data_IF_078186508493
#
_entry.id   IF_078186508493
#
_cell.length_a   1.000
_cell.length_b   1.000
_cell.length_c   1.000
_cell.angle_alpha   90.00
_cell.angle_beta   90.00
_cell.angle_gamma   90.00
#
_symmetry.space_group_name_H-M   'P 1'
#
loop_
_entity.id
_entity.type
_entity.pdbx_description
1 polymer ?
#
# COMPACT_ATOMS: atom_id res chain seq x y z
N UNK A 1 31.39 -4.02 5.12
CA UNK A 1 31.06 -3.13 6.32
C UNK A 1 30.52 -1.86 5.40
N UNK A 2 31.32 -1.67 4.88
CA UNK A 2 31.30 0.08 4.20
C UNK A 2 29.70 0.13 3.05
N UNK A 3 29.57 -1.06 2.52
CA UNK A 3 28.07 -0.95 1.52
C UNK A 3 27.06 -0.73 1.87
N UNK A 4 26.55 -0.84 3.46
CA UNK A 4 25.25 -0.97 3.77
C UNK A 4 25.12 0.89 3.75
N UNK A 5 26.42 1.62 4.70
CA UNK A 5 25.87 2.95 4.56
C UNK A 5 25.90 3.71 3.67
N UNK A 6 26.39 3.32 2.75
CA UNK A 6 26.56 4.63 1.46
C UNK A 6 25.17 4.48 0.73
N UNK A 7 24.34 2.85 0.57
CA UNK A 7 23.14 3.03 -0.27
C UNK A 7 22.01 3.81 0.91
N UNK A 8 22.36 3.90 2.07
CA UNK A 8 21.16 4.40 2.50
C UNK A 8 21.01 5.96 2.79
N UNK A 9 22.47 6.41 2.77
CA UNK A 9 22.15 8.09 2.58
C UNK A 9 22.37 8.48 1.54
N UNK A 10 21.84 7.68 -0.28
CA UNK A 10 21.75 8.05 -1.32
C UNK A 10 20.92 9.31 -1.32
N UNK A 11 19.63 9.59 -0.50
CA UNK A 11 18.77 10.91 -0.39
C UNK A 11 19.94 11.85 0.37
N UNK A 12 20.60 12.02 0.42
CA UNK A 12 21.41 12.96 1.46
C UNK A 12 22.39 13.65 0.96
N UNK A 13 23.13 12.66 -0.17
CA UNK A 13 24.27 13.00 -1.35
C UNK A 13 23.98 12.99 -2.40
N UNK A 14 23.20 12.22 -3.36
CA UNK A 14 23.07 12.10 -4.80
C UNK A 14 22.43 13.35 -5.23
N UNK A 15 22.93 13.79 -6.45
CA UNK A 15 22.00 15.01 -7.04
C UNK A 15 20.59 14.65 -6.80
N UNK A 16 19.52 15.68 -6.32
CA UNK A 16 17.99 15.11 -6.30
C UNK A 16 17.71 14.83 -7.09
N UNK A 17 17.72 15.10 -7.96
CA UNK A 17 16.93 14.03 -9.68
C UNK A 17 16.94 12.65 -9.80
N UNK A 18 18.20 11.76 -9.31
CA UNK A 18 18.92 11.28 -9.41
C UNK A 18 18.39 10.59 -8.34
N UNK A 19 18.31 10.66 -7.34
CA UNK A 19 18.34 10.02 -6.17
C UNK A 19 16.35 9.95 -5.81
N UNK A 20 15.96 10.86 -6.16
CA UNK A 20 14.40 10.63 -6.23
C UNK A 20 14.08 9.63 -7.80
N UNK A 21 14.10 9.93 -8.64
CA UNK A 21 14.19 8.34 -9.93
C UNK A 21 14.21 7.47 -9.19
N UNK A 22 16.02 7.03 -8.76
CA UNK A 22 16.19 5.90 -7.85
C UNK A 22 15.80 5.00 -7.25
N UNK A 23 14.90 6.08 -6.14
CA UNK A 23 13.56 5.78 -4.61
C UNK A 23 12.85 5.41 -5.88
N UNK A 24 12.13 5.89 -6.61
CA UNK A 24 10.96 5.84 -7.04
C UNK A 24 10.22 4.71 -7.82
N UNK A 25 11.25 4.14 -8.65
CA UNK A 25 10.92 3.74 -9.82
C UNK A 25 11.04 2.17 -9.00
N UNK A 26 11.58 1.33 -8.20
CA UNK A 26 11.10 0.30 -6.98
C UNK A 26 9.47 0.08 -6.81
N UNK A 27 9.27 2.25 -6.23
CA UNK A 27 7.70 1.74 -6.03
C UNK A 27 6.99 2.11 -7.14
N UNK A 28 7.25 2.87 -8.33
CA UNK A 28 6.10 2.25 -9.14
C UNK A 28 6.34 1.06 -10.01
N UNK A 29 7.04 -0.03 -9.94
CA UNK A 29 7.20 -0.83 -10.66
C UNK A 29 6.31 -2.03 -9.24
N UNK A 30 6.35 -2.53 -7.40
CA UNK A 30 5.75 -2.23 -6.52
C UNK A 30 3.96 -2.18 -6.65
N UNK A 31 4.03 -0.81 -7.12
CA UNK A 31 2.57 -0.95 -7.50
C UNK A 31 1.97 -1.43 -8.60
N UNK A 32 2.56 -1.48 -9.21
CA UNK A 32 2.14 -1.85 -10.92
C UNK A 32 2.23 -3.44 -10.40
N UNK A 33 3.35 -4.46 -9.88
CA UNK A 33 2.78 -5.68 -9.44
C UNK A 33 1.46 -6.07 -8.15
N UNK A 34 1.30 -4.68 -7.72
CA UNK A 34 0.14 -5.17 -6.57
C UNK A 34 -0.94 -4.69 -7.33
N UNK A 35 -1.24 -4.28 -8.36
CA UNK A 35 -2.37 -4.10 -9.42
C UNK A 35 -2.39 -5.37 -9.75
N UNK A 36 -1.27 -6.36 -10.40
CA UNK A 36 -1.16 -7.50 -11.42
C UNK A 36 -1.95 -8.37 -10.67
N UNK A 37 -1.42 -8.40 -9.18
CA UNK A 37 -1.46 -9.34 -8.17
C UNK A 37 -3.10 -9.58 -8.00
N UNK A 38 -3.74 -8.09 -7.27
CA UNK A 38 -5.03 -7.97 -7.48
C UNK A 38 -5.62 -9.04 -8.44
N UNK A 39 -5.42 -8.65 -9.61
CA UNK A 39 -6.14 -9.05 -10.87
C UNK A 39 -6.24 -10.88 -11.02
N UNK A 40 -5.03 -11.12 -10.53
CA UNK A 40 -4.72 -12.77 -10.72
C UNK A 40 -5.52 -13.18 -9.55
N UNK A 41 -5.45 -12.56 -9.18
CA UNK A 41 -6.25 -13.08 -7.60
C UNK A 41 -8.12 -13.38 -7.71
N UNK A 42 -8.38 -11.76 -8.11
CA UNK A 42 -10.13 -11.80 -8.80
C UNK A 42 -9.81 -12.68 -9.88
N UNK A 43 -9.40 -13.27 -10.73
CA UNK A 43 -9.27 -14.43 -12.08
C UNK A 43 -9.00 -15.67 -11.66
N UNK A 44 -8.17 -16.08 -10.67
CA UNK A 44 -8.23 -17.27 -9.87
C UNK A 44 -9.58 -17.54 -9.09
N UNK A 45 -10.22 -16.63 -8.29
CA UNK A 45 -11.54 -16.58 -7.62
C UNK A 45 -12.65 -16.99 -9.03
N UNK A 46 -12.58 -15.90 -9.69
CA UNK A 46 -13.71 -16.12 -10.71
C UNK A 46 -13.51 -17.28 -11.48
N UNK A 47 -12.70 -17.61 -12.06
CA UNK A 47 -12.71 -18.76 -12.86
C UNK A 47 -12.39 -20.36 -12.16
N UNK A 48 -11.91 -20.46 -10.84
CA UNK A 48 -11.56 -21.55 -10.57
C UNK A 48 -12.84 -21.57 -9.37
N UNK A 49 -13.27 -20.77 -8.63
CA UNK A 49 -14.13 -20.97 -7.59
C UNK A 49 -15.77 -21.14 -7.70
N UNK A 50 -15.93 -19.91 -8.16
CA UNK A 50 -17.60 -19.41 -8.60
C UNK A 50 -18.14 -17.72 -8.80
N UNK A 51 -18.83 -17.66 -9.63
CA UNK A 51 -19.41 -15.93 -9.63
C UNK A 51 -20.05 -15.26 -8.03
N UNK A 52 -20.58 -15.99 -7.33
CA UNK A 52 -21.09 -15.50 -5.86
C UNK A 52 -19.47 -15.47 -4.84
N UNK A 53 -18.47 -16.10 -5.23
CA UNK A 53 -16.89 -16.42 -4.54
C UNK A 53 -16.75 -15.62 -4.96
N UNK A 54 -16.31 -14.95 -6.29
CA UNK A 54 -15.71 -13.48 -6.84
C UNK A 54 -16.48 -12.43 -5.86
N UNK A 55 -18.09 -12.37 -6.09
CA UNK A 55 -18.55 -11.52 -5.57
C UNK A 55 -18.74 -11.28 -3.73
N UNK A 56 -18.75 -12.06 -3.15
CA UNK A 56 -18.38 -12.91 -1.58
C UNK A 56 -16.80 -11.62 -1.44
N UNK A 57 -15.81 -11.84 -1.93
CA UNK A 57 -13.95 -11.50 -2.02
C UNK A 57 -14.47 -10.10 -2.11
N UNK A 58 -15.46 -9.47 -3.36
CA UNK A 58 -15.68 -8.05 -3.60
C UNK A 58 -16.14 -7.17 -2.61
N UNK A 59 -17.48 -8.07 -2.18
CA UNK A 59 -17.85 -6.90 -0.78
C UNK A 59 -17.40 -7.06 0.38
N UNK A 60 -16.02 -7.79 0.39
CA UNK A 60 -15.45 -7.94 1.67
C UNK A 60 -14.10 -7.14 1.09
N UNK A 61 -14.09 -6.89 0.04
CA UNK A 61 -13.07 -5.77 -0.35
C UNK A 61 -13.23 -4.12 -0.02
N UNK A 62 -14.28 -3.78 0.35
CA UNK A 62 -15.02 -2.68 0.74
C UNK A 62 -14.34 -2.26 2.19
N UNK A 63 -14.47 -3.35 2.81
CA UNK A 63 -14.27 -3.73 4.92
C UNK A 63 -12.59 -3.60 4.74
N UNK A 64 -11.68 -4.33 3.88
CA UNK A 64 -10.63 -4.41 4.11
C UNK A 64 -9.89 -3.12 3.71
N UNK A 65 -10.39 -2.58 2.96
CA UNK A 65 -9.84 -1.64 2.21
C UNK A 65 -9.16 -0.50 3.52
N UNK A 66 -10.78 -0.52 4.08
CA UNK A 66 -10.49 0.51 5.55
C UNK A 66 -9.78 0.10 6.18
N UNK A 67 -9.29 -1.15 6.76
CA UNK A 67 -8.04 -1.05 7.27
C UNK A 67 -6.65 -1.04 6.79
N UNK A 68 -6.37 -1.60 5.24
CA UNK A 68 -5.42 -1.06 4.58
C UNK A 68 -5.53 1.01 4.75
N UNK A 69 -6.10 1.52 4.55
CA UNK A 69 -5.81 2.68 4.42
C UNK A 69 -5.33 3.37 6.40
N UNK A 70 -5.89 2.39 7.23
CA UNK A 70 -4.99 2.67 8.17
C UNK A 70 -3.91 2.47 8.42
N UNK A 71 -3.45 1.25 7.76
CA UNK A 71 -2.12 0.51 7.89
C UNK A 71 -1.46 2.02 6.98
N UNK A 72 -1.86 1.93 6.13
CA UNK A 72 -0.63 2.82 5.15
C UNK A 72 -0.63 4.26 5.34
N UNK A 73 -1.50 4.85 5.75
CA UNK A 73 -1.44 6.22 6.59
C UNK A 73 -0.75 6.52 7.71
N UNK A 74 -1.08 5.40 8.57
CA UNK A 74 -0.25 4.99 9.53
C UNK A 74 1.01 5.10 9.65
N UNK A 75 1.68 4.24 8.53
CA UNK A 75 3.01 4.17 8.11
C UNK A 75 3.24 5.03 7.45
N UNK A 76 3.11 5.89 7.08
CA UNK A 76 3.17 7.39 6.59
C UNK A 76 3.57 8.24 7.66
N UNK A 77 3.12 8.55 8.92
CA UNK A 77 3.25 9.27 9.58
C UNK A 77 4.68 8.60 10.40
N UNK A 78 4.72 7.21 10.76
CA UNK A 78 5.85 6.58 11.12
C UNK A 78 7.05 7.07 10.29
N UNK A 79 6.84 6.66 9.48
CA UNK A 79 8.10 6.98 8.08
C UNK A 79 8.73 8.42 8.33
N UNK A 80 7.69 9.82 8.30
CA UNK A 80 8.21 10.88 8.45
C UNK A 80 9.46 11.11 9.54
N UNK A 81 9.07 10.90 10.49
CA UNK A 81 9.88 10.36 11.84
C UNK A 81 11.11 9.88 12.08
N UNK A 82 10.78 8.80 11.87
CA UNK A 82 11.86 7.72 11.36
C UNK A 82 13.41 8.20 10.57
N UNK A 83 12.84 8.98 9.06
CA UNK A 83 13.48 9.51 8.13
C UNK A 83 14.03 10.69 8.44
N UNK A 84 13.19 11.27 9.37
CA UNK A 84 14.31 12.61 10.10
C UNK A 84 15.02 12.46 11.18
N UNK A 85 15.04 11.33 11.80
CA UNK A 85 16.03 10.61 13.01
C UNK A 85 17.31 10.31 12.00
N UNK A 86 16.97 9.31 11.18
CA UNK A 86 18.12 9.11 10.25
C UNK A 86 19.03 10.15 9.67
N UNK A 87 17.90 11.10 8.94
CA UNK A 87 18.91 12.26 8.38
C UNK A 87 19.45 13.05 9.36
N UNK A 88 19.12 13.27 10.66
CA UNK A 88 19.84 13.93 11.63
C UNK A 88 21.18 12.83 12.21
N UNK A 89 21.51 11.75 11.60
CA UNK A 89 22.06 11.26 12.22
C UNK A 89 22.35 10.18 13.59
N UNK A 90 21.02 10.20 14.12
CA UNK A 90 20.20 10.36 15.82
C UNK A 90 20.24 8.78 15.05
N UNK A 91 21.20 7.90 15.21
CA UNK A 91 20.61 6.46 14.95
C UNK A 91 19.97 5.88 15.95
N UNK A 92 20.10 5.97 17.18
CA UNK A 92 19.97 5.34 18.62
C UNK A 92 17.93 5.62 18.46
N UNK A 93 18.30 6.97 18.49
CA UNK A 93 16.64 7.28 18.03
C UNK A 93 15.99 7.40 16.77
N UNK A 94 16.34 6.83 15.96
CA UNK A 94 15.73 5.77 14.65
C UNK A 94 15.37 5.13 15.16
N UNK A 95 15.98 3.87 15.78
CA UNK A 95 16.11 2.75 16.24
C UNK A 95 14.64 2.83 17.24
N UNK A 96 14.80 3.24 17.97
CA UNK A 96 13.49 3.72 18.78
C UNK A 96 12.17 3.56 18.15
N UNK A 97 12.26 4.58 17.42
CA UNK A 97 11.40 5.31 16.27
C UNK A 97 10.60 3.85 15.51
N UNK A 98 11.58 3.11 15.17
CA UNK A 98 10.99 1.85 14.24
C UNK A 98 10.51 0.73 15.39
N UNK A 99 11.34 0.48 16.98
CA UNK A 99 10.79 -0.12 17.71
C UNK A 99 9.41 0.16 18.32
N UNK A 100 9.22 1.51 18.54
CA UNK A 100 7.96 2.23 18.89
C UNK A 100 6.85 2.11 18.17
N UNK A 101 7.14 2.34 16.31
CA UNK A 101 6.21 1.96 15.10
C UNK A 101 5.54 0.30 15.12
N UNK A 102 6.74 -0.45 14.98
CA UNK A 102 6.69 -1.77 14.85
C UNK A 102 5.66 -2.23 16.29
N UNK A 103 5.94 -1.82 17.59
CA UNK A 103 4.99 -2.64 18.73
C UNK A 103 3.60 -1.20 18.64
N UNK A 104 3.47 -0.48 18.65
CA UNK A 104 2.29 0.22 18.09
C UNK A 104 1.51 -0.46 17.20
N UNK A 105 1.92 -0.61 16.26
CA UNK A 105 0.85 -1.13 15.09
C UNK A 105 0.65 -2.72 15.09
N UNK A 106 1.57 -3.52 16.00
CA UNK A 106 1.39 -4.71 16.76
C UNK A 106 -0.11 -4.66 17.18
N UNK A 107 -0.42 -3.72 18.63
CA UNK A 107 -0.80 -3.61 19.50
C UNK A 107 -2.42 -2.92 18.46
N UNK A 108 -2.42 -2.04 17.63
CA UNK A 108 -3.27 -1.41 16.81
C UNK A 108 -4.38 -2.61 16.11
N UNK A 109 -3.45 -3.31 15.63
CA UNK A 109 -3.66 -4.32 13.95
C UNK A 109 -4.19 -5.78 15.19
N UNK A 110 -3.56 -5.93 16.40
CA UNK A 110 -4.51 -6.95 17.19
C UNK A 110 -5.74 -6.25 17.50
N UNK A 111 -6.01 -5.62 17.85
CA UNK A 111 -7.13 -4.58 18.86
C UNK A 111 -8.34 -4.51 17.70
N UNK A 112 -8.12 -3.95 16.61
CA UNK A 112 -8.42 -4.02 14.83
C UNK A 112 -8.90 -5.27 14.87
N UNK A 113 -8.22 -6.46 14.58
CA UNK A 113 -8.67 -7.62 14.40
C UNK A 113 -9.68 -8.11 15.19
N UNK A 114 -9.54 -7.84 16.82
CA UNK A 114 -10.33 -8.58 17.81
C UNK A 114 -11.76 -7.38 17.44
N UNK A 115 -11.93 -6.15 16.99
CA UNK A 115 -13.14 -5.46 16.81
C UNK A 115 -13.63 -6.36 15.90
N UNK A 116 -12.84 -6.48 14.56
CA UNK A 116 -13.41 -6.62 13.23
C UNK A 116 -14.12 -8.91 13.40
N UNK A 117 -13.40 -8.93 14.36
CA UNK A 117 -13.79 -10.20 14.84
C UNK A 117 -15.39 -10.58 15.07
N UNK A 118 -15.73 -9.47 16.39
CA UNK A 118 -16.38 -9.52 17.20
C UNK A 118 -17.99 -9.31 16.28
N UNK A 119 -17.51 -8.23 15.12
CA UNK A 119 -18.45 -7.38 15.12
C UNK A 119 -18.68 -7.61 13.15
N UNK A 120 -17.75 -8.76 12.60
CA UNK A 120 -17.91 -9.24 11.53
C UNK A 120 -19.39 -9.69 11.20
N UNK A 121 -20.24 -9.93 11.15
CA UNK A 121 -21.60 -9.96 10.62
C UNK A 121 -22.70 -8.72 10.89
N UNK A 122 -22.20 -8.05 11.66
CA UNK A 122 -23.14 -6.80 12.21
C UNK A 122 -22.77 -5.77 10.99
N UNK A 123 -20.81 -5.93 10.50
CA UNK A 123 -20.54 -5.13 9.78
C UNK A 123 -20.99 -5.31 8.15
N UNK A 124 -21.46 -6.99 8.16
CA UNK A 124 -21.65 -7.05 6.80
C UNK A 124 -22.92 -6.93 6.56
N UNK A 125 -24.14 -7.60 7.66
CA UNK A 125 -25.27 -6.22 7.43
C UNK A 125 -25.95 -5.33 7.45
N UNK A 126 -24.76 -4.05 8.22
CA UNK A 126 -24.64 -3.13 7.57
C UNK A 126 -24.69 -2.42 6.27
N UNK A 127 -23.75 -3.27 5.61
CA UNK A 127 -23.41 -3.15 4.12
C UNK A 127 -24.45 -3.26 3.13
N UNK A 128 -25.18 -4.49 3.89
CA UNK A 128 -26.32 -5.05 2.86
C UNK A 128 -26.13 -5.96 2.02
N UNK A 129 -24.97 -6.91 2.67
CA UNK A 129 -24.17 -8.07 1.99
C UNK A 129 -25.30 -9.22 1.20
N UNK A 130 -26.12 -9.48 0.15
CA UNK A 130 -26.91 -10.33 -0.31
C UNK A 130 -26.67 -11.74 0.55
N UNK A 131 -28.16 -12.18 0.64
CA UNK A 131 -27.98 -13.53 1.77
C UNK A 131 -27.36 -15.10 0.93
N UNK A 132 -27.22 -14.90 0.03
CA UNK A 132 -26.64 -15.91 -0.96
C UNK A 132 -25.06 -15.45 -0.94
N UNK A 133 -24.30 -14.80 -0.66
CA UNK A 133 -22.91 -14.61 -0.80
C UNK A 133 -22.93 -14.24 1.12
N UNK A 134 -23.03 -13.87 1.54
CA UNK A 134 -23.14 -13.58 3.31
C UNK A 134 -22.39 -14.84 4.00
N UNK A 135 -22.70 -15.79 3.60
CA UNK A 135 -21.61 -16.89 4.37
C UNK A 135 -20.16 -16.93 4.52
N UNK A 136 -19.82 -16.48 3.16
CA UNK A 136 -18.63 -17.18 2.18
C UNK A 136 -18.04 -15.62 2.81
N UNK A 137 -18.45 -14.37 2.51
CA UNK A 137 -17.92 -13.33 2.82
C UNK A 137 -17.73 -13.14 4.79
N UNK A 138 -18.21 -13.50 5.13
CA UNK A 138 -18.15 -13.62 6.48
C UNK A 138 -17.06 -14.53 7.25
N UNK A 139 -17.02 -16.05 6.42
CA UNK A 139 -16.01 -16.67 6.12
C UNK A 139 -14.36 -15.77 5.87
N UNK A 140 -14.83 -15.33 4.78
CA UNK A 140 -13.54 -14.41 4.29
C UNK A 140 -12.84 -13.50 4.94
N UNK A 141 -13.77 -12.25 5.82
CA UNK A 141 -13.12 -11.55 6.78
C UNK A 141 -12.90 -12.36 7.91
N UNK A 142 -13.38 -13.20 8.47
CA UNK A 142 -12.77 -14.02 9.66
C UNK A 142 -11.53 -14.39 9.30
N UNK A 143 -11.19 -15.04 8.65
CA UNK A 143 -9.90 -15.54 7.88
C UNK A 143 -9.26 -14.33 7.96
N UNK A 144 -9.39 -12.72 7.35
CA UNK A 144 -8.77 -11.39 7.37
C UNK A 144 -8.34 -11.19 8.38
N UNK A 145 -9.32 -10.76 9.11
CA UNK A 145 -9.26 -10.27 10.65
C UNK A 145 -8.39 -10.57 11.56
N UNK A 146 -7.97 -12.36 11.29
CA UNK A 146 -6.58 -13.08 11.97
C UNK A 146 -6.06 -12.58 11.36
N UNK A 147 -5.63 -12.32 10.40
CA UNK A 147 -4.35 -12.00 9.45
C UNK A 147 -4.20 -10.31 9.54
N UNK A 148 -4.92 -9.88 9.95
CA UNK A 148 -4.79 -8.61 10.57
C UNK A 148 -3.72 -7.92 10.69
N UNK A 149 -2.91 -8.78 11.60
CA UNK A 149 -1.27 -8.55 12.27
C UNK A 149 -0.14 -8.42 11.36
N UNK A 150 -0.47 -9.52 10.46
CA UNK A 150 0.54 -9.43 10.02
C UNK A 150 0.61 -8.51 8.32
N UNK A 151 -0.56 -8.63 8.18
CA UNK A 151 -1.08 -7.33 7.29
C UNK A 151 -0.40 -6.20 7.41
N UNK A 152 -0.93 -5.95 8.62
CA UNK A 152 0.35 -4.31 9.65
C UNK A 152 1.27 -4.50 9.54
N UNK A 153 2.15 -5.93 9.81
CA UNK A 153 3.15 -5.81 10.35
C UNK A 153 4.01 -5.20 8.63
N UNK A 154 3.44 -6.02 7.60
CA UNK A 154 3.57 -6.09 6.26
C UNK A 154 3.89 -4.53 5.83
N UNK A 155 2.84 -4.16 5.60
CA UNK A 155 2.68 -2.53 5.76
C UNK A 155 3.67 -1.51 5.90
N UNK A 156 3.60 -1.60 7.54
CA UNK A 156 4.44 -1.00 8.73
C UNK A 156 5.76 -1.09 8.03
N UNK A 157 6.30 -2.31 8.33
CA UNK A 157 7.83 -2.35 8.23
C UNK A 157 8.07 -2.11 6.16
N UNK A 158 7.67 -2.21 5.43
CA UNK A 158 7.34 -1.45 4.48
C UNK A 158 7.87 -0.11 4.28
N UNK A 159 7.03 0.50 4.96
CA UNK A 159 6.88 2.24 5.38
C UNK A 159 8.21 2.54 6.35
N UNK A 160 8.85 1.67 6.85
CA UNK A 160 10.22 1.68 7.81
C UNK A 160 11.68 1.78 6.85
N UNK A 161 11.65 0.57 5.50
CA UNK A 161 12.74 0.58 4.56
C UNK A 161 12.28 1.56 3.44
N UNK A 162 11.39 2.17 3.08
CA UNK A 162 11.12 3.05 2.76
C UNK A 162 12.02 4.83 3.09
N UNK A 163 11.28 5.02 4.47
CA UNK A 163 12.27 5.94 5.12
C UNK A 163 13.58 5.78 5.83
N UNK A 164 13.88 4.60 5.41
CA UNK A 164 15.61 4.05 5.31
C UNK A 164 15.88 4.74 4.09
N UNK A 165 15.63 4.74 3.61
CA UNK A 165 15.78 4.94 2.12
C UNK A 165 16.07 3.93 0.84
N UNK A 166 15.52 2.81 1.80
CA UNK A 166 15.61 1.36 0.69
C UNK A 166 14.41 0.83 0.31
N UNK A 167 13.75 1.34 -1.01
CA UNK A 167 12.59 1.09 -1.85
C UNK A 167 12.54 -0.49 -2.13
N UNK A 168 14.10 -0.57 -2.87
CA UNK A 168 14.42 -2.22 -3.03
C UNK A 168 13.74 -3.43 -2.46
N UNK A 169 13.88 -3.36 -1.17
CA UNK A 169 13.43 -4.49 -0.13
C UNK A 169 12.10 -4.65 -0.62
N UNK A 170 11.10 -3.83 -0.23
CA UNK A 170 9.92 -4.05 -0.22
C UNK A 170 9.36 -4.81 -1.68
N UNK A 171 9.67 -4.10 -2.46
CA UNK A 171 9.57 -4.76 -3.97
C UNK A 171 10.08 -6.18 -4.29
N UNK A 172 11.13 -6.52 -3.23
CA UNK A 172 11.46 -7.73 -3.47
C UNK A 172 10.51 -8.25 -2.81
N UNK A 173 9.89 -8.18 -1.25
CA UNK A 173 9.10 -8.76 -0.89
C UNK A 173 7.46 -8.97 -1.45
N UNK A 174 7.17 -7.88 -2.32
CA UNK A 174 6.07 -7.65 -2.64
C UNK A 174 5.86 -9.35 -3.81
N UNK A 175 7.13 -8.74 -4.81
CA UNK A 175 6.65 -10.40 -6.13
C UNK A 175 7.16 -11.35 -5.01
N UNK A 176 8.00 -11.62 -4.08
CA UNK A 176 7.52 -12.95 -3.03
C UNK A 176 6.59 -13.03 -2.59
N UNK A 177 5.67 -12.20 -1.74
CA UNK A 177 4.45 -12.50 -1.49
C UNK A 177 3.19 -13.01 -2.61
N UNK A 178 3.09 -12.07 -3.61
CA UNK A 178 2.50 -12.35 -4.52
C UNK A 178 2.13 -13.59 -5.46
N UNK A 179 3.80 -13.83 -5.69
CA UNK A 179 3.98 -15.14 -6.11
C UNK A 179 3.36 -16.37 -5.40
N UNK A 180 3.97 -16.62 -3.75
CA UNK A 180 3.88 -17.37 -2.99
C UNK A 180 2.01 -17.00 -3.26
N UNK A 181 1.20 -16.46 -3.20
CA UNK A 181 -0.27 -15.90 -2.79
C UNK A 181 -0.59 -16.92 -4.28
N UNK A 182 -0.37 -16.90 -5.57
CA UNK A 182 -0.40 -16.86 -6.56
C UNK A 182 -0.63 -18.50 -6.54
N UNK A 183 0.37 -19.30 -5.94
CA UNK A 183 0.52 -20.68 -6.02
C UNK A 183 0.34 -21.17 -4.52
N UNK A 184 -0.73 -20.53 -3.85
CA UNK A 184 -1.39 -21.08 -2.88
C UNK A 184 -2.62 -20.90 -3.10
N UNK A 185 -3.32 -20.25 -4.18
CA UNK A 185 -4.27 -19.82 -4.14
C UNK A 185 -4.75 -21.01 -5.30
N UNK A 186 -4.06 -21.55 -6.38
CA UNK A 186 -4.17 -22.10 -7.25
C UNK A 186 -4.20 -24.40 -6.23
N UNK A 187 -3.37 -23.88 -5.20
CA UNK A 187 -2.93 -25.39 -4.73
C UNK A 187 -4.12 -25.52 -3.99
N UNK A 188 -4.77 -24.63 -3.18
CA UNK A 188 -6.24 -24.12 -2.33
C UNK A 188 -7.42 -24.64 -3.03
N UNK A 189 -7.16 -23.80 -3.84
CA UNK A 189 -8.36 -23.58 -5.16
C UNK A 189 -8.63 -24.99 -5.76
N UNK A 190 -7.63 -25.59 -6.54
CA UNK A 190 -7.97 -26.29 -7.34
C UNK A 190 -7.77 -27.93 -7.13
N UNK A 191 -6.43 -28.07 -6.19
CA UNK A 191 -6.44 -29.52 -5.37
C UNK A 191 -7.00 -29.40 -4.11
N UNK A 192 -6.93 -28.59 -3.03
CA UNK A 192 -8.10 -29.06 -1.96
C UNK A 192 -9.10 -28.48 -1.92
N UNK A 193 -9.92 -27.99 -3.02
CA UNK A 193 -10.89 -27.41 -2.77
C UNK A 193 -11.89 -26.73 -2.45
N UNK A 194 -10.89 -25.60 -1.35
CA UNK A 194 -11.32 -24.96 -0.58
C UNK A 194 -11.98 -24.10 -0.60
N UNK A 195 -12.54 -23.79 -1.90
CA UNK A 195 -13.11 -22.59 -2.45
C UNK A 195 -12.78 -20.77 -1.95
N UNK A 196 -13.64 -19.93 -1.87
CA UNK A 196 -13.84 -18.91 -0.94
C UNK A 196 -12.86 -19.29 0.30
N UNK A 197 -12.69 -19.87 1.31
CA UNK A 197 -11.74 -20.08 2.18
C UNK A 197 -9.98 -20.86 1.60
N UNK A 198 -9.82 -21.47 0.67
CA UNK A 198 -8.24 -21.59 0.17
C UNK A 198 -8.14 -20.31 -0.38
N UNK A 199 -8.49 -19.40 -0.86
CA UNK A 199 -8.18 -17.90 -0.95
C UNK A 199 -7.46 -16.83 -0.10
N UNK A 200 -8.87 -17.28 1.06
CA UNK A 200 -8.42 -16.40 2.31
C UNK A 200 -6.99 -16.99 3.15
N UNK A 201 -7.22 -18.58 2.90
CA UNK A 201 -6.19 -19.05 4.14
C UNK A 201 -4.47 -18.59 3.07
N UNK A 202 -4.41 -18.73 1.83
CA UNK A 202 -3.37 -18.55 1.31
C UNK A 202 -3.11 -17.24 0.99
N UNK A 203 -3.60 -15.93 1.66
CA UNK A 203 -3.46 -14.39 1.57
C UNK A 203 -2.95 -14.81 2.93
N UNK A 204 -3.58 -15.01 3.73
CA UNK A 204 -2.71 -15.12 5.38
C UNK A 204 -1.36 -15.72 5.62
N UNK A 205 -1.34 -16.68 4.77
CA UNK A 205 0.23 -17.55 4.99
C UNK A 205 1.28 -16.75 3.90
N UNK A 206 0.52 -16.15 2.85
CA UNK A 206 1.90 -15.18 1.94
C UNK A 206 2.11 -14.18 2.73
N UNK A 207 1.00 -13.43 3.44
CA UNK A 207 1.24 -12.03 4.08
C UNK A 207 2.21 -12.58 5.42
N UNK A 208 1.87 -13.35 6.32
CA UNK A 208 2.38 -13.79 7.16
C UNK A 208 4.10 -14.47 7.38
N UNK A 209 4.12 -15.17 6.19
CA UNK A 209 5.46 -15.36 5.67
C UNK A 209 6.40 -13.97 5.08
N UNK A 210 5.92 -12.91 4.58
CA UNK A 210 6.66 -12.00 3.75
C UNK A 210 6.55 -10.58 5.54
N UNK A 211 5.54 -11.06 5.92
CA UNK A 211 6.03 -10.32 7.43
C UNK A 211 7.08 -10.77 8.24
N UNK A 212 7.05 -12.19 7.94
CA UNK A 212 8.25 -12.39 9.02
C UNK A 212 9.92 -12.63 8.55
N UNK A 213 10.06 -12.31 7.29
CA UNK A 213 10.63 -12.30 6.11
C UNK A 213 11.07 -11.06 6.15
N UNK A 214 10.25 -10.03 6.19
CA UNK A 214 10.66 -8.37 6.48
C UNK A 214 11.20 -8.45 7.50
N UNK A 215 10.45 -8.71 8.73
CA UNK A 215 10.82 -8.66 9.80
C UNK A 215 12.50 -8.99 9.85
N UNK A 216 12.74 -10.46 9.70
CA UNK A 216 14.00 -10.50 9.82
C UNK A 216 15.11 -9.31 9.22
N UNK A 217 14.91 -9.08 7.80
CA UNK A 217 15.63 -8.25 7.21
C UNK A 217 15.70 -7.16 7.94
N UNK A 218 14.77 -6.69 8.45
CA UNK A 218 14.87 -5.39 8.98
C UNK A 218 15.56 -5.36 9.89
N UNK A 219 15.49 -6.17 10.97
CA UNK A 219 15.96 -6.66 12.22
C UNK A 219 18.00 -6.72 11.55
N UNK A 220 17.84 -7.61 10.74
CA UNK A 220 19.65 -7.37 10.27
C UNK A 220 19.93 -6.25 9.69
N UNK A 221 19.34 -5.76 9.39
CA UNK A 221 19.61 -3.74 8.64
C UNK A 221 19.80 -2.99 9.74
N UNK A 222 18.71 -2.79 10.85
CA UNK A 222 19.15 -2.00 12.06
C UNK A 222 20.53 -2.32 12.86
N UNK A 223 21.29 -3.80 12.81
CA UNK A 223 21.66 -4.14 13.58
C UNK A 223 23.21 -3.37 12.69
N UNK A 224 23.36 -3.25 11.05
CA UNK A 224 24.58 -2.62 10.82
C UNK A 224 24.37 -1.04 10.95
N UNK A 225 23.70 -0.22 11.63
CA UNK A 225 23.72 0.79 11.98
C UNK A 225 24.01 0.96 13.55
N UNK A 226 25.46 1.92 13.54
CA UNK A 226 26.09 2.39 14.42
C UNK A 226 25.15 2.46 15.76
N UNK A 227 25.43 2.35 17.09
CA UNK A 227 24.34 3.24 18.16
C UNK A 227 25.58 4.30 18.54
N UNK A 228 24.61 5.30 18.72
CA UNK A 228 25.14 6.68 19.21
C UNK A 228 25.29 6.88 20.92
N UNK A 229 25.90 7.94 21.21
CA UNK A 229 25.80 7.69 22.99
C UNK A 229 24.28 7.98 23.81
N UNK A 230 23.44 8.42 22.77
CA UNK A 230 22.23 8.08 23.21
C UNK A 230 21.36 6.59 23.21
N UNK A 231 20.20 7.12 24.58
CA UNK A 231 19.49 5.61 24.87
C UNK A 231 19.02 5.35 24.32
N UNK A 232 19.06 3.69 23.96
CA UNK A 232 17.64 3.17 23.13
C UNK A 232 16.66 2.78 24.36
N UNK A 233 15.20 3.03 23.91
CA UNK A 233 14.22 2.54 23.93
C UNK A 233 13.41 1.82 22.94
N UNK A 234 12.80 0.41 23.86
CA UNK A 234 11.34 -0.18 22.78
C UNK A 234 10.68 0.37 22.39
N UNK A 235 10.17 1.03 23.39
CA UNK A 235 8.94 1.98 23.29
C UNK A 235 8.83 3.83 24.23
N UNK A 236 8.97 4.51 23.07
CA UNK A 236 9.04 5.71 23.14
C UNK A 236 7.58 6.54 23.24
N UNK A 237 6.41 7.11 24.53
CA UNK A 237 5.06 7.58 24.12
C UNK A 237 5.51 9.17 23.40
N UNK A 238 6.27 10.16 23.78
CA UNK A 238 6.22 11.02 23.33
C UNK A 238 6.89 10.68 21.27
N UNK A 239 7.52 9.84 21.36
CA UNK A 239 7.88 9.55 19.84
C UNK A 239 6.47 8.87 19.12
N UNK A 240 5.79 7.99 19.78
CA UNK A 240 4.11 7.73 19.52
C UNK A 240 3.32 8.30 19.02
N UNK A 241 3.07 9.38 20.24
CA UNK A 241 2.16 10.92 19.79
C UNK A 241 2.63 11.38 18.90
N UNK A 242 4.30 11.80 18.67
CA UNK A 242 4.75 12.72 17.60
C UNK A 242 4.09 11.94 16.30
N UNK A 243 4.35 10.54 16.14
CA UNK A 243 3.97 9.71 14.75
C UNK A 243 2.68 9.76 14.77
N UNK A 244 1.57 10.04 15.81
CA UNK A 244 0.06 9.97 15.85
C UNK A 244 -0.42 11.20 15.29
N UNK A 245 0.14 12.20 15.51
CA UNK A 245 0.09 14.07 15.12
C UNK A 245 0.22 13.44 13.51
N UNK A 246 1.40 13.06 13.10
CA UNK A 246 1.86 12.80 11.61
C UNK A 246 0.57 11.81 10.54
N UNK A 247 0.50 10.87 11.50
CA UNK A 247 -0.37 9.72 11.08
C UNK A 247 -2.03 10.01 11.26
N UNK A 248 -2.66 10.69 11.82
CA UNK A 248 -3.79 11.10 12.07
C UNK A 248 -4.55 11.69 10.43
N UNK A 249 -4.03 12.61 10.36
CA UNK A 249 -4.36 13.68 9.11
C UNK A 249 -4.64 12.42 7.47
N UNK A 250 -3.10 11.87 7.65
CA UNK A 250 -2.79 11.54 6.39
C UNK A 250 -3.74 10.02 6.41
N UNK A 251 -4.16 9.12 7.42
CA UNK A 251 -5.20 8.33 7.55
C UNK A 251 -6.74 8.98 7.26
N UNK A 252 -6.71 10.07 7.72
CA UNK A 252 -8.21 10.57 7.41
C UNK A 252 -8.26 11.20 5.97
N UNK A 253 -7.26 11.78 5.35
CA UNK A 253 -7.06 11.90 3.94
C UNK A 253 -7.48 10.80 2.68
N UNK A 254 -6.68 9.50 3.39
CA UNK A 254 -6.87 8.31 2.90
C UNK A 254 -8.23 7.80 2.88
N UNK A 255 -8.91 7.91 3.85
CA UNK A 255 -10.41 7.57 3.70
C UNK A 255 -11.56 8.24 3.05
N UNK A 256 -10.84 10.11 3.42
CA UNK A 256 -11.53 11.53 2.60
C UNK A 256 -11.67 10.89 1.26
N UNK A 257 -10.63 10.47 0.51
CA UNK A 257 -10.46 10.03 -0.72
C UNK A 257 -11.45 8.67 -1.02
N UNK A 258 -11.23 7.73 -0.33
CA UNK A 258 -12.16 6.41 -0.09
C UNK A 258 -13.61 6.50 -0.89
N UNK A 259 -14.00 7.25 0.47
CA UNK A 259 -15.07 7.80 0.42
C UNK A 259 -15.91 8.77 -0.39
N UNK A 260 -15.11 9.63 -1.31
CA UNK A 260 -15.35 10.28 -2.45
C UNK A 260 -15.44 9.23 -3.45
N UNK A 261 -14.73 8.50 -3.70
CA UNK A 261 -14.75 7.65 -4.62
C UNK A 261 -15.87 6.69 -4.96
N UNK A 262 -16.33 6.53 -3.66
CA UNK A 262 -17.86 5.81 -3.40
C UNK A 262 -18.85 6.60 -3.65
N UNK A 263 -18.87 7.91 -3.45
CA UNK A 263 -20.18 9.20 -3.71
C UNK A 263 -20.07 9.12 -5.22
N UNK A 264 -18.79 9.14 -5.86
CA UNK A 264 -18.74 9.51 -7.33
C UNK A 264 -19.36 8.29 -7.89
N UNK A 265 -19.33 6.83 -7.29
CA UNK A 265 -19.54 5.49 -8.09
C UNK A 265 -21.18 5.69 -7.52
N UNK A 266 -22.10 5.96 -6.31
CA UNK A 266 -22.87 6.04 -6.46
C UNK A 266 -24.02 7.17 -7.29
N UNK A 267 -22.85 8.43 -7.64
CA UNK A 267 -23.95 8.88 -8.75
C UNK A 267 -23.85 8.21 -9.93
N UNK A 268 -22.69 7.74 -10.55
CA UNK A 268 -22.21 7.23 -12.07
C UNK A 268 -23.25 6.21 -12.14
N UNK A 269 -23.65 5.16 -11.24
CA UNK A 269 -24.94 4.20 -11.21
C UNK A 269 -26.14 4.60 -11.29
N UNK A 270 -26.29 5.82 -11.04
CA UNK A 270 -27.71 6.63 -11.65
C UNK A 270 -28.07 6.45 -13.03
N UNK A 271 -26.92 7.20 -14.44
CA UNK A 271 -26.97 7.29 -15.35
C UNK A 271 -26.81 6.02 -16.17
N UNK A 272 -27.15 4.55 -16.00
CA UNK A 272 -27.09 3.59 -16.65
C UNK A 272 -26.42 2.86 -17.10
N UNK A 273 -26.30 2.08 -17.72
CA UNK A 273 -25.27 0.28 -17.83
C UNK A 273 -23.86 1.24 -18.38
N UNK A 274 -24.55 1.93 -19.56
CA UNK A 274 -23.81 2.27 -20.58
C UNK A 274 -22.45 3.60 -20.18
N UNK A 275 -22.86 4.31 -19.15
CA UNK A 275 -22.25 5.34 -18.30
C UNK A 275 -21.35 4.70 -17.55
N UNK A 276 -21.81 3.80 -16.78
CA UNK A 276 -20.99 3.09 -15.94
C UNK A 276 -19.96 2.00 -16.59
N UNK A 277 -20.41 1.59 -17.48
CA UNK A 277 -19.26 0.85 -18.60
C UNK A 277 -17.95 1.57 -18.44
N UNK A 278 -18.39 2.73 -19.60
CA UNK A 278 -17.29 4.01 -20.09
C UNK A 278 -16.45 4.41 -18.33
N UNK A 279 -17.38 5.06 -17.34
CA UNK A 279 -16.80 5.53 -16.30
C UNK A 279 -15.66 4.26 -15.77
N UNK A 280 -15.84 2.90 -15.91
CA UNK A 280 -15.43 1.87 -15.18
C UNK A 280 -14.12 1.40 -15.89
N UNK A 281 -13.94 2.32 -17.62
CA UNK A 281 -13.18 1.61 -18.35
C UNK A 281 -12.17 3.01 -18.45
N UNK A 282 -12.38 4.20 -17.99
CA UNK A 282 -11.87 5.68 -17.69
C UNK A 282 -11.02 5.28 -16.20
N UNK A 283 -11.66 4.50 -15.21
CA UNK A 283 -10.96 4.43 -13.84
C UNK A 283 -10.12 3.71 -13.96
N UNK A 284 -10.44 2.36 -14.84
CA UNK A 284 -8.72 1.65 -14.93
C UNK A 284 -7.53 2.20 -15.78
N UNK A 285 -7.50 3.03 -16.49
CA UNK A 285 -7.28 4.17 -17.12
C UNK A 285 -6.28 5.02 -16.14
N UNK A 286 -6.99 5.94 -15.17
CA UNK A 286 -6.92 6.68 -13.74
C UNK A 286 -6.12 5.90 -13.67
N UNK A 287 -6.16 4.54 -12.49
CA UNK A 287 -5.41 3.84 -11.95
C UNK A 287 -3.81 3.50 -11.86
N UNK A 288 -4.10 3.25 -13.53
CA UNK A 288 -2.44 2.67 -14.22
C UNK A 288 -1.69 4.51 -14.27
N UNK A 289 -2.32 5.33 -14.37
CA UNK A 289 -1.68 6.40 -14.56
C UNK A 289 -1.26 7.26 -13.38
N UNK A 290 -2.11 6.88 -12.42
CA UNK A 290 -1.62 7.82 -10.78
C UNK A 290 -0.71 7.17 -10.27
N UNK A 291 -0.29 5.88 -10.53
CA UNK A 291 0.75 4.97 -9.92
C UNK A 291 1.69 5.47 -9.85
N UNK A 292 2.50 5.75 -10.64
CA UNK A 292 3.69 6.96 -11.16
C UNK A 292 3.80 8.35 -10.53
N UNK A 293 2.55 8.85 -10.16
CA UNK A 293 2.56 10.26 -9.43
C UNK A 293 2.51 10.24 -8.23
N UNK A 294 2.35 8.94 -6.95
CA UNK A 294 2.30 8.59 -5.97
C UNK A 294 3.39 8.52 -5.86
N UNK A 295 4.01 7.05 -6.48
CA UNK A 295 5.26 6.96 -6.45
C UNK A 295 6.67 7.90 -6.05
N UNK A 296 6.11 8.69 -6.89
CA UNK A 296 7.46 10.36 -6.87
C UNK A 296 6.69 11.04 -5.26
N UNK A 297 5.88 11.47 -5.58
CA UNK A 297 4.93 11.79 -4.25
C UNK A 297 5.76 11.19 -3.10
N UNK A 298 5.71 9.65 -2.77
CA UNK A 298 5.77 9.09 -1.46
C UNK A 298 8.37 9.24 -1.35
N UNK A 299 8.66 9.08 -2.57
CA UNK A 299 9.73 9.25 -2.54
C UNK A 299 10.14 10.88 -1.98
N UNK A 300 9.62 11.51 -2.58
CA UNK A 300 9.72 13.15 -2.22
C UNK A 300 9.66 13.08 -0.81
N UNK A 301 8.70 12.72 -0.11
CA UNK A 301 8.04 12.81 1.17
C UNK A 301 9.11 12.02 2.22
N UNK A 302 9.91 10.76 1.50
CA UNK A 302 10.84 10.64 2.03
C UNK A 302 12.24 11.24 2.31
N UNK A 303 12.54 12.13 1.10
CA UNK A 303 13.63 12.85 0.36
C UNK A 303 13.60 13.91 1.48
N UNK A 304 12.56 14.30 1.44
CA UNK A 304 12.03 15.70 2.27
C UNK A 304 12.39 15.52 4.10
N UNK A 305 12.07 14.92 4.28
CA UNK A 305 11.99 14.25 6.03
C UNK A 305 13.25 14.32 6.19
N UNK A 306 14.48 13.00 5.22
CA UNK A 306 15.69 13.30 5.29
C UNK A 306 16.72 14.14 5.49
N UNK A 307 16.41 15.11 4.74
CA UNK A 307 17.00 16.40 4.29
C UNK A 307 16.94 17.21 5.36
N UNK A 308 15.41 17.43 5.80
CA UNK A 308 14.89 18.29 6.90
C UNK A 308 15.86 17.85 8.18
N UNK A 309 15.80 16.74 8.58
CA UNK A 309 16.62 15.98 9.91
C UNK A 309 17.87 16.34 9.73
N UNK A 310 18.56 16.31 8.31
CA UNK A 310 19.91 16.84 8.10
C UNK A 310 19.62 18.28 8.31
N UNK A 311 19.18 19.21 8.39
CA UNK A 311 19.46 20.97 8.01
C UNK A 311 19.14 21.09 6.75
N UNK A 312 19.24 20.28 5.98
CA UNK A 312 19.95 21.28 4.14
C UNK A 312 18.00 21.40 3.48
N UNK A 313 17.98 22.25 4.01
CA UNK A 313 16.69 23.25 3.51
C UNK A 313 16.78 23.17 1.99
N UNK A 314 17.51 23.78 1.65
CA UNK A 314 18.03 24.32 0.38
C UNK A 314 18.20 22.92 -0.52
N UNK A 315 18.59 21.96 -0.23
CA UNK A 315 18.34 20.73 -0.95
C UNK A 315 17.01 20.22 -1.00
N UNK A 316 16.35 20.51 -0.02
CA UNK A 316 14.80 19.98 -0.30
C UNK A 316 14.18 21.02 -1.17
N UNK A 317 14.53 22.48 -1.07
CA UNK A 317 13.48 22.94 -1.88
C UNK A 317 14.34 22.92 -3.16
N UNK A 318 15.61 22.44 -3.74
CA UNK A 318 15.94 21.65 -5.22
C UNK A 318 15.11 20.29 -5.56
N UNK A 319 14.96 19.68 -4.75
CA UNK A 319 14.31 18.37 -4.65
C UNK A 319 12.60 18.53 -5.03
N UNK A 320 12.14 19.50 -4.50
CA UNK A 320 10.93 20.09 -4.68
C UNK A 320 10.60 20.54 -6.37
N UNK A 321 11.71 21.08 -6.42
CA UNK A 321 11.41 22.52 -7.98
C UNK A 321 11.50 20.62 -8.90
N UNK A 322 12.28 19.58 -8.75
CA UNK A 322 12.72 18.73 -9.33
C UNK A 322 11.68 17.34 -9.41
N UNK A 323 10.63 17.58 -8.64
CA UNK A 323 9.29 16.57 -8.33
C UNK A 323 8.40 17.51 -9.19
N UNK A 324 8.43 18.51 -8.98
CA UNK A 324 7.24 19.55 -9.51
C UNK A 324 7.29 19.33 -11.37
N UNK A 325 8.47 19.56 -11.58
CA UNK A 325 9.13 19.78 -13.16
C UNK A 325 8.94 18.20 -13.78
N UNK A 326 8.76 16.96 -12.84
CA UNK A 326 8.89 15.81 -13.20
C UNK A 326 7.46 15.42 -13.38
N UNK A 327 7.06 15.88 -12.19
CA UNK A 327 5.13 15.80 -12.38
C UNK A 327 4.40 16.15 -13.58
N UNK A 328 4.79 17.22 -13.42
CA UNK A 328 4.19 18.48 -14.17
C UNK A 328 4.59 17.45 -15.61
N UNK A 329 5.83 17.30 -16.22
CA UNK A 329 6.08 16.71 -17.57
C UNK A 329 5.03 15.66 -17.48
N UNK A 330 5.08 14.81 -16.54
CA UNK A 330 4.56 13.15 -17.04
C UNK A 330 2.83 13.77 -17.08
N UNK A 331 2.33 14.60 -16.28
CA UNK A 331 0.96 14.97 -16.73
C UNK A 331 0.60 16.00 -17.78
N UNK A 332 1.63 16.13 -18.67
CA UNK A 332 0.92 16.86 -20.36
C UNK A 332 1.79 15.58 -20.63
N UNK A 333 2.25 14.71 -20.51
CA UNK A 333 2.56 14.00 -21.64
C UNK A 333 0.90 12.33 -21.48
N UNK A 334 0.94 12.22 -20.20
CA UNK A 334 -0.40 11.88 -20.13
C UNK A 334 -1.56 12.26 -20.65
N UNK A 335 -1.71 14.03 -20.87
CA UNK A 335 -3.03 14.57 -21.79
C UNK A 335 -2.54 13.99 -22.66
N UNK A 336 -1.55 14.15 -23.49
CA UNK A 336 -1.28 14.22 -24.55
C UNK A 336 -1.29 12.46 -25.24
N UNK A 337 -1.18 11.88 -25.04
CA UNK A 337 -1.24 10.59 -24.40
C UNK A 337 -2.72 10.23 -24.80
N UNK A 338 -3.75 10.53 -24.39
CA UNK A 338 -5.19 10.09 -23.68
C UNK A 338 -5.84 10.95 -24.47
N UNK A 339 -5.72 12.14 -25.08
CA UNK A 339 -6.09 12.99 -26.02
C UNK A 339 -6.16 12.30 -27.55
N UNK A 340 -4.86 11.93 -27.76
CA UNK A 340 -4.25 11.30 -28.90
C UNK A 340 -4.95 9.53 -28.89
N UNK A 341 -5.14 8.96 -28.31
CA UNK A 341 -5.30 7.53 -28.18
C UNK A 341 -6.41 6.55 -27.07
N UNK A 342 -7.53 8.15 -26.52
CA UNK A 342 -8.97 7.52 -25.73
C UNK A 342 -9.38 6.34 -26.36
N UNK A 343 -9.62 6.64 -27.30
CA UNK A 343 -10.56 5.93 -28.28
C UNK A 343 -10.23 4.49 -28.30
N UNK A 344 -8.77 4.12 -28.69
CA UNK A 344 -7.79 3.58 -28.08
C UNK A 344 -7.76 2.59 -26.88
N UNK A 345 -7.66 3.37 -26.21
CA UNK A 345 -7.45 3.03 -24.69
C UNK A 345 -8.78 2.62 -24.43
N UNK A 346 -10.03 2.40 -24.72
CA UNK A 346 -11.71 2.40 -24.33
C UNK A 346 -11.75 1.59 -25.06
N UNK A 347 -11.54 1.03 -26.29
CA UNK A 347 -11.69 0.04 -26.86
C UNK A 347 -11.00 -0.79 -26.61
N UNK A 348 -10.05 -1.26 -26.20
CA UNK A 348 -9.83 -2.22 -25.31
C UNK A 348 -10.05 -2.81 -24.15
N UNK A 349 -11.25 -2.16 -24.02
CA UNK A 349 -11.39 -2.61 -22.43
C UNK A 349 -13.35 -2.97 -22.81
N UNK A 350 -13.70 -2.03 -23.50
CA UNK A 350 -15.53 -2.25 -24.82
C UNK A 350 -15.10 -2.86 -25.82
N UNK A 351 -16.43 -3.73 -26.31
CA UNK A 351 -16.71 -3.60 -27.49
C UNK A 351 -16.94 -2.34 -28.56
N UNK A 352 -16.76 -2.88 -29.38
CA UNK A 352 -16.77 -1.54 -30.71
C UNK A 352 -18.33 -0.98 -30.40
N UNK A 353 -19.39 -1.87 -30.06
CA UNK A 353 -20.96 -0.68 -29.85
C UNK A 353 -20.72 -0.35 -28.51
N UNK A 354 -20.72 -0.46 -27.30
CA UNK A 354 -19.78 0.08 -25.99
C UNK A 354 -19.32 1.59 -26.42
N UNK A 355 -18.02 0.78 -27.07
CA UNK A 355 -16.83 2.06 -26.70
C UNK A 355 -17.19 3.43 -27.37
N UNK A 356 -18.06 3.46 -28.89
CA UNK A 356 -19.09 4.64 -29.33
C UNK A 356 -19.85 5.48 -28.38
N UNK A 357 -20.34 4.54 -27.72
CA UNK A 357 -21.32 5.55 -26.49
C UNK A 357 -20.65 5.58 -25.00
N UNK A 358 -19.48 5.40 -24.64
CA UNK A 358 -18.43 5.46 -23.96
C UNK A 358 -17.21 6.97 -23.70
#
# INVERSE_FOLDING_TARGET
MENVSKKSFSMLTDRPGKALLLFAFPLILGNLFQQFYNIMDSVVVGKFVSENALASVGASYAVTNVFIAVAIGGGMGSSVIISQFLGAGRLTKMKTAVSTTLISFLVISAALGAFGLAFNDRILSLMNVPDNIFADAALYLRIYFWGLPFLFMYNVQASVFNSLGDSRTPLKLLIFSSLLNIVLDLLFVIEFHMAVRGVAVATLIAQGLSAALSFLILMRKLRGYRQDEEDFRFYDREMAASMTRVALPSILQQSIVQLGILLVQSVVNTFGSSVIAGYSAGTRIESISIVPMLAIGNAMSTFTAQNMGAGNQKRVKEGYRVCYFALAGFAVVLCVLTQLFGSLFISAFLDAEASAEA
#
